data_IF_048072232474
#
_entry.id   IF_048072232474
#
_cell.length_a   1.000
_cell.length_b   1.000
_cell.length_c   1.000
_cell.angle_alpha   90.00
_cell.angle_beta   90.00
_cell.angle_gamma   90.00
#
_symmetry.space_group_name_H-M   'P 1'
#
loop_
_entity.id
_entity.type
_entity.pdbx_description
1 polymer ?
#
# COMPACT_ATOMS: atom_id res chain seq x y z
N UNK A 1 -8.46 8.81 29.23
CA UNK A 1 -6.94 8.55 28.91
C UNK A 1 -6.94 9.03 27.34
N UNK A 2 -6.29 10.15 27.36
CA UNK A 2 -5.81 10.64 25.88
C UNK A 2 -4.11 10.29 25.94
N UNK A 3 -4.06 9.27 25.22
CA UNK A 3 -2.85 9.32 24.53
C UNK A 3 -2.30 9.80 23.36
N UNK A 4 -1.23 10.39 23.90
CA UNK A 4 -0.59 11.62 22.87
C UNK A 4 -0.24 10.93 21.68
N UNK A 5 -0.81 10.98 20.69
CA UNK A 5 -0.38 10.51 19.36
C UNK A 5 0.61 11.61 18.74
N UNK A 6 0.89 12.66 19.46
CA UNK A 6 1.91 13.74 19.50
C UNK A 6 3.68 13.33 18.83
N UNK A 7 3.90 12.25 19.23
CA UNK A 7 5.15 10.67 18.60
C UNK A 7 5.96 11.47 17.19
N UNK A 8 4.82 11.82 16.28
CA UNK A 8 5.23 11.29 14.88
C UNK A 8 5.45 12.49 13.79
N UNK A 9 5.81 13.34 14.61
CA UNK A 9 6.49 14.73 13.44
C UNK A 9 7.32 13.74 12.23
N UNK A 10 6.82 14.90 11.62
CA UNK A 10 7.95 14.34 10.07
C UNK A 10 9.49 14.20 10.18
N UNK A 11 10.24 15.15 11.21
CA UNK A 11 11.00 14.77 11.72
C UNK A 11 11.73 13.65 12.60
N UNK A 12 10.67 12.63 13.22
CA UNK A 12 11.02 12.05 14.12
C UNK A 12 10.96 10.37 13.25
N UNK A 13 9.91 10.77 12.36
CA UNK A 13 10.10 9.69 11.13
C UNK A 13 11.24 9.56 10.24
N UNK A 14 11.55 10.51 9.41
CA UNK A 14 13.19 10.47 9.19
C UNK A 14 14.11 10.05 10.01
N UNK A 15 14.18 10.25 11.49
CA UNK A 15 15.09 9.71 12.17
C UNK A 15 15.23 8.17 12.39
N UNK A 16 14.25 8.02 12.97
CA UNK A 16 13.65 6.39 12.77
C UNK A 16 13.97 5.38 11.80
N UNK A 17 14.00 6.03 10.31
CA UNK A 17 14.37 5.58 9.55
C UNK A 17 16.18 5.67 9.20
N UNK A 18 16.44 6.57 9.19
CA UNK A 18 18.11 6.30 9.24
C UNK A 18 18.17 5.93 10.04
N UNK A 19 18.17 5.87 12.09
CA UNK A 19 18.53 4.66 12.49
C UNK A 19 18.66 3.46 12.50
N UNK A 20 17.31 3.04 12.01
CA UNK A 20 16.97 1.27 10.96
C UNK A 20 18.03 1.26 9.97
N UNK A 21 18.70 2.23 9.13
CA UNK A 21 19.35 2.05 7.88
C UNK A 21 20.73 1.91 8.49
N UNK A 22 21.34 2.73 9.68
CA UNK A 22 22.30 3.08 10.45
C UNK A 22 22.55 1.29 10.95
N UNK A 23 21.48 1.21 11.61
CA UNK A 23 22.06 -0.29 12.54
C UNK A 23 21.89 -1.43 11.63
N UNK A 24 21.25 -1.41 10.58
CA UNK A 24 21.10 -2.39 9.18
C UNK A 24 22.67 -2.27 8.52
N UNK A 25 23.44 -1.48 8.47
CA UNK A 25 24.56 -1.28 8.09
C UNK A 25 25.69 -1.86 8.69
N UNK A 26 25.78 -1.02 9.94
CA UNK A 26 26.62 -1.88 10.89
C UNK A 26 26.77 -3.21 11.24
N UNK A 27 24.87 -3.74 10.91
CA UNK A 27 24.98 -4.96 11.57
C UNK A 27 25.34 -6.22 10.38
N UNK A 28 25.33 -5.37 8.94
CA UNK A 28 26.10 -6.00 7.79
C UNK A 28 27.56 -6.23 7.93
N UNK A 29 28.31 -5.26 8.14
CA UNK A 29 29.68 -5.09 8.56
C UNK A 29 29.99 -5.84 9.39
N UNK A 30 29.31 -5.86 10.68
CA UNK A 30 29.77 -7.00 12.00
C UNK A 30 29.80 -8.40 11.32
N UNK A 31 28.40 -8.75 11.09
CA UNK A 31 28.24 -10.17 9.96
C UNK A 31 29.41 -10.60 8.97
N UNK A 32 29.81 -9.57 8.01
CA UNK A 32 30.90 -9.98 6.90
C UNK A 32 31.99 -10.24 7.47
N UNK A 33 32.35 -9.46 8.84
CA UNK A 33 34.13 -9.23 9.47
C UNK A 33 33.86 -10.73 10.22
N UNK A 34 32.64 -10.95 11.01
CA UNK A 34 32.61 -12.27 11.05
C UNK A 34 32.78 -13.82 10.68
N UNK A 35 32.15 -13.44 9.60
CA UNK A 35 32.60 -14.67 8.40
C UNK A 35 33.72 -14.60 7.83
N UNK A 36 34.40 -13.52 7.90
CA UNK A 36 35.59 -13.61 7.47
C UNK A 36 36.98 -14.29 8.67
N UNK A 37 36.35 -13.79 9.69
CA UNK A 37 37.37 -14.63 11.15
C UNK A 37 37.19 -15.57 11.01
N UNK A 38 35.42 -16.46 11.21
CA UNK A 38 35.39 -17.75 11.17
C UNK A 38 36.11 -18.38 9.75
N UNK A 39 36.24 -17.63 8.84
CA UNK A 39 36.18 -19.05 7.55
C UNK A 39 37.83 -18.94 7.52
N UNK A 40 38.94 -17.80 8.20
CA UNK A 40 40.37 -17.70 8.63
C UNK A 40 40.63 -18.62 9.64
N UNK A 41 39.51 -19.06 11.01
CA UNK A 41 39.90 -20.23 12.05
C UNK A 41 39.41 -21.53 11.25
N UNK A 42 38.67 -21.74 10.50
CA UNK A 42 38.42 -22.88 9.68
C UNK A 42 39.19 -23.80 9.03
N UNK A 43 40.31 -22.54 8.11
CA UNK A 43 41.39 -22.97 7.55
C UNK A 43 42.40 -23.50 8.55
N UNK A 44 42.55 -22.51 9.38
CA UNK A 44 43.67 -22.83 9.94
C UNK A 44 43.23 -24.13 11.07
N UNK A 45 42.57 -24.68 11.49
CA UNK A 45 41.75 -25.60 12.18
C UNK A 45 42.31 -26.86 11.35
N UNK A 46 41.85 -26.89 9.66
CA UNK A 46 41.98 -27.87 9.10
C UNK A 46 43.09 -28.42 8.93
N UNK A 47 44.04 -27.36 8.36
CA UNK A 47 45.33 -27.43 8.07
C UNK A 47 46.07 -27.66 9.94
N UNK A 48 46.20 -27.42 10.75
CA UNK A 48 46.66 -27.87 12.16
C UNK A 48 45.99 -29.47 12.17
N UNK A 49 44.61 -29.98 11.65
CA UNK A 49 44.35 -31.25 11.03
C UNK A 49 45.13 -32.16 10.27
N UNK A 50 45.42 -31.63 9.02
CA UNK A 50 46.42 -32.35 7.74
C UNK A 50 47.84 -32.43 8.66
N UNK A 51 48.07 -31.37 9.82
CA UNK A 51 49.48 -31.47 10.51
C UNK A 51 49.73 -32.45 10.92
N UNK A 52 48.45 -33.03 12.07
CA UNK A 52 48.31 -33.78 13.13
C UNK A 52 48.43 -35.25 12.68
N UNK A 53 47.49 -35.40 10.99
CA UNK A 53 47.47 -36.76 10.62
C UNK A 53 48.67 -36.88 9.98
N UNK A 54 49.75 -35.87 9.39
CA UNK A 54 50.89 -36.40 9.11
C UNK A 54 52.09 -36.61 10.43
N UNK A 55 51.67 -36.41 11.00
CA UNK A 55 52.54 -36.67 12.77
C UNK A 55 52.16 -38.40 12.72
N UNK A 56 50.65 -38.48 13.18
CA UNK A 56 50.40 -39.87 12.78
C UNK A 56 51.39 -40.98 12.38
N UNK A 57 50.69 -40.88 11.04
CA UNK A 57 51.26 -42.25 10.34
C UNK A 57 53.20 -41.77 10.12
N UNK A 58 53.31 -40.60 10.81
CA UNK A 58 55.03 -40.93 10.72
C UNK A 58 55.28 -41.75 12.41
N UNK A 59 54.49 -41.63 13.44
CA UNK A 59 54.93 -42.46 15.00
C UNK A 59 54.35 -43.64 14.60
N UNK A 60 53.56 -43.87 14.12
CA UNK A 60 53.19 -44.98 13.55
C UNK A 60 54.07 -46.17 13.34
N UNK A 61 54.83 -45.95 12.61
CA UNK A 61 56.09 -46.66 12.01
C UNK A 61 56.84 -46.71 13.26
N UNK A 62 57.34 -45.84 14.44
CA UNK A 62 57.82 -46.18 15.58
C UNK A 62 57.30 -46.41 16.70
N UNK A 63 55.98 -46.95 16.86
CA UNK A 63 55.73 -48.16 17.59
C UNK A 63 55.39 -47.33 18.87
N UNK A 64 55.13 -46.09 19.07
CA UNK A 64 54.00 -45.65 19.93
C UNK A 64 53.16 -44.64 19.56
N UNK A 65 52.06 -45.00 19.75
CA UNK A 65 50.77 -44.21 19.23
C UNK A 65 50.02 -44.03 20.66
N UNK A 66 50.42 -43.02 21.08
CA UNK A 66 49.88 -41.77 22.67
C UNK A 66 50.22 -40.59 22.60
N UNK A 67 49.99 -39.85 21.66
CA UNK A 67 50.33 -38.41 22.02
C UNK A 67 48.64 -37.62 22.09
N UNK A 68 48.29 -37.68 23.46
CA UNK A 68 46.89 -37.55 23.39
C UNK A 68 46.77 -36.04 22.80
N UNK A 69 47.65 -35.15 22.34
CA UNK A 69 47.29 -33.98 22.06
C UNK A 69 46.73 -34.21 20.65
N UNK A 70 47.27 -34.93 19.84
CA UNK A 70 47.02 -35.95 18.51
C UNK A 70 45.37 -36.26 18.58
N UNK A 71 45.12 -36.81 19.12
CA UNK A 71 43.93 -37.35 19.41
C UNK A 71 42.83 -36.29 19.43
N UNK A 72 43.40 -35.28 20.15
CA UNK A 72 42.69 -34.17 21.17
C UNK A 72 42.42 -33.37 19.83
N UNK A 73 43.34 -33.01 18.86
CA UNK A 73 42.95 -32.25 17.93
C UNK A 73 42.04 -32.86 16.87
N UNK A 74 42.24 -34.38 16.43
CA UNK A 74 41.56 -35.10 15.82
C UNK A 74 39.86 -35.32 16.09
N UNK A 75 39.49 -35.29 17.18
CA UNK A 75 38.36 -35.07 18.00
C UNK A 75 37.72 -34.06 17.82
N UNK A 76 38.71 -33.12 18.04
CA UNK A 76 37.64 -31.53 17.69
C UNK A 76 37.39 -30.82 16.64
N UNK A 77 37.88 -31.27 15.38
CA UNK A 77 37.80 -30.61 14.20
C UNK A 77 36.17 -30.92 13.79
N UNK A 78 35.21 -31.18 14.61
CA UNK A 78 34.08 -31.85 14.13
C UNK A 78 32.93 -31.24 13.40
N UNK A 79 32.99 -29.96 12.61
CA UNK A 79 31.90 -29.54 12.60
C UNK A 79 32.35 -28.87 10.36
N UNK A 80 33.43 -29.53 10.08
CA UNK A 80 33.52 -28.85 8.51
C UNK A 80 33.78 -29.87 7.88
N UNK A 81 32.88 -30.28 7.05
CA UNK A 81 32.60 -31.32 5.98
C UNK A 81 33.89 -31.29 5.45
N UNK A 82 34.66 -32.62 4.81
CA UNK A 82 35.47 -33.23 4.37
C UNK A 82 35.15 -34.41 3.31
N UNK A 83 36.90 -34.31 2.50
CA UNK A 83 36.39 -35.37 1.66
C UNK A 83 37.90 -36.03 1.66
N UNK A 84 38.39 -37.21 2.24
CA UNK A 84 39.81 -37.56 1.92
C UNK A 84 40.32 -38.49 0.94
N UNK A 85 40.94 -38.39 -0.30
CA UNK A 85 40.91 -39.00 -1.45
C UNK A 85 42.64 -39.51 -1.47
N UNK A 86 42.48 -40.69 -2.21
CA UNK A 86 43.99 -41.07 -2.72
C UNK A 86 44.19 -40.04 -4.31
N UNK A 87 45.69 -40.17 -4.57
CA UNK A 87 45.64 -39.48 -6.21
C UNK A 87 44.70 -39.61 -6.94
N UNK A 88 44.46 -41.33 -7.02
CA UNK A 88 43.07 -41.30 -7.94
C UNK A 88 41.69 -40.99 -7.82
N UNK A 89 41.89 -39.75 -7.23
CA UNK A 89 40.31 -39.58 -6.39
C UNK A 89 39.72 -40.51 -5.96
N UNK A 90 40.11 -41.65 -5.36
CA UNK A 90 39.28 -42.45 -4.52
C UNK A 90 38.89 -42.11 -3.42
N UNK A 91 37.84 -42.24 -2.36
CA UNK A 91 37.81 -41.58 -1.35
C UNK A 91 38.15 -42.70 -0.37
N UNK A 92 38.70 -42.42 0.72
CA UNK A 92 39.40 -42.86 1.38
C UNK A 92 38.60 -42.37 2.39
N UNK A 93 38.37 -41.96 3.46
CA UNK A 93 37.35 -41.28 4.81
C UNK A 93 36.82 -39.73 4.11
N UNK A 94 35.34 -39.55 4.68
CA UNK A 94 34.68 -38.48 4.31
C UNK A 94 33.90 -38.16 5.64
N UNK A 95 33.68 -36.58 6.20
CA UNK A 95 32.97 -36.75 7.09
C UNK A 95 31.90 -35.52 6.93
N UNK A 96 30.71 -35.56 7.70
CA UNK A 96 29.51 -35.13 7.40
C UNK A 96 28.85 -34.84 5.84
N UNK A 97 29.61 -35.61 5.04
CA UNK A 97 29.24 -35.83 3.56
C UNK A 97 27.80 -36.68 3.54
N UNK A 98 26.84 -37.27 2.85
CA UNK A 98 25.38 -38.06 2.49
C UNK A 98 26.22 -38.85 1.86
N UNK A 99 26.16 -40.09 2.10
CA UNK A 99 26.10 -41.54 1.57
C UNK A 99 26.25 -41.42 0.52
N UNK A 100 24.80 -40.77 -0.64
CA UNK A 100 24.19 -40.54 -1.77
C UNK A 100 25.11 -39.83 -2.57
N UNK A 101 25.90 -39.19 -2.37
CA UNK A 101 26.99 -38.24 -2.62
C UNK A 101 28.25 -39.18 -3.35
N UNK A 102 28.97 -39.79 -2.20
CA UNK A 102 29.96 -40.72 -2.38
C UNK A 102 29.81 -41.76 -3.10
N UNK A 103 28.81 -42.61 -2.85
CA UNK A 103 28.67 -43.72 -3.65
C UNK A 103 28.34 -43.54 -5.13
N UNK A 104 28.09 -42.10 -5.48
CA UNK A 104 27.81 -41.92 -7.00
C UNK A 104 28.92 -40.81 -7.75
N UNK A 105 29.99 -41.49 -8.64
CA UNK A 105 30.79 -40.67 -9.38
C UNK A 105 30.28 -39.50 -9.72
N UNK A 106 29.13 -38.99 -9.90
CA UNK A 106 29.95 -37.88 -10.98
C UNK A 106 28.83 -36.95 -9.60
N UNK A 107 28.43 -36.94 -8.52
CA UNK A 107 28.14 -36.25 -7.30
C UNK A 107 29.24 -36.08 -7.03
N UNK A 108 30.30 -37.21 -6.05
CA UNK A 108 31.31 -36.57 -5.70
C UNK A 108 32.18 -35.69 -6.35
N UNK A 109 32.39 -35.67 -7.75
CA UNK A 109 33.20 -34.89 -8.56
C UNK A 109 32.61 -33.63 -8.15
N UNK A 110 31.61 -33.39 -8.54
CA UNK A 110 30.84 -31.94 -8.18
C UNK A 110 31.14 -31.44 -6.87
N UNK A 111 30.99 -32.29 -6.16
CA UNK A 111 31.25 -32.01 -4.28
C UNK A 111 32.89 -31.85 -4.67
N UNK A 112 33.59 -32.54 -5.06
CA UNK A 112 34.93 -32.27 -4.77
C UNK A 112 35.73 -30.87 -5.37
N UNK A 113 34.85 -30.27 -6.83
CA UNK A 113 35.18 -28.82 -7.58
C UNK A 113 34.35 -28.06 -6.85
N UNK A 114 33.39 -28.23 -6.47
CA UNK A 114 32.77 -27.21 -5.30
C UNK A 114 33.58 -26.79 -3.85
N UNK A 115 33.99 -27.54 -3.40
CA UNK A 115 34.99 -27.40 -1.81
C UNK A 115 36.76 -27.10 -2.53
N UNK A 116 37.00 -27.65 -3.89
CA UNK A 116 38.33 -27.18 -4.06
C UNK A 116 37.79 -25.52 -4.35
N UNK A 117 36.65 -25.08 -4.73
CA UNK A 117 36.63 -23.60 -5.56
C UNK A 117 36.43 -22.91 -4.12
N UNK A 118 35.91 -23.58 -3.13
CA UNK A 118 35.88 -22.49 -1.67
C UNK A 118 37.19 -22.62 -0.72
N UNK A 119 37.95 -23.64 -0.78
CA UNK A 119 38.82 -24.08 0.13
C UNK A 119 40.17 -24.62 -0.80
N UNK A 120 41.41 -23.85 -0.93
CA UNK A 120 42.78 -24.73 -1.54
C UNK A 120 42.76 -26.18 -1.12
N UNK A 121 42.92 -27.55 -1.28
CA UNK A 121 42.74 -28.75 -0.76
C UNK A 121 44.60 -28.44 -0.38
N UNK A 122 44.14 -29.51 0.86
CA UNK A 122 45.65 -29.65 1.83
C UNK A 122 46.05 -31.16 1.25
N UNK A 123 47.46 -31.29 0.53
CA UNK A 123 47.82 -32.59 0.30
C UNK A 123 48.55 -32.62 1.96
N UNK A 124 48.34 -34.23 2.17
CA UNK A 124 49.33 -34.70 3.43
C UNK A 124 50.04 -36.09 2.83
N UNK A 125 51.46 -35.80 3.32
CA UNK A 125 52.53 -36.60 2.40
C UNK A 125 52.13 -38.07 3.62
N UNK A 126 52.37 -39.24 3.68
CA UNK A 126 52.99 -40.52 4.13
C UNK A 126 54.37 -40.29 4.15
N UNK A 127 55.30 -40.74 5.36
CA UNK A 127 56.52 -40.99 5.34
C UNK A 127 57.34 -42.51 4.68
N UNK A 128 56.32 -43.06 4.74
CA UNK A 128 56.57 -44.51 4.13
C UNK A 128 56.56 -44.83 2.61
N UNK A 129 55.98 -43.68 2.20
CA UNK A 129 55.88 -43.17 0.40
C UNK A 129 56.30 -42.11 0.11
N UNK A 130 57.15 -42.05 -0.33
CA UNK A 130 57.74 -40.10 -0.70
C UNK A 130 56.87 -40.25 -2.37
N UNK A 131 56.16 -41.75 -3.04
CA UNK A 131 55.08 -41.43 -3.71
C UNK A 131 53.71 -41.11 -3.31
N UNK A 132 53.34 -41.36 -2.49
CA UNK A 132 52.04 -41.45 -1.91
C UNK A 132 51.35 -40.29 -1.57
N UNK A 133 50.38 -39.89 -1.40
CA UNK A 133 49.95 -38.56 -0.76
C UNK A 133 48.24 -38.75 -1.00
N UNK A 134 47.42 -38.42 0.36
CA UNK A 134 46.16 -38.60 0.00
C UNK A 134 46.25 -36.94 0.22
N UNK A 135 45.11 -36.02 -0.26
CA UNK A 135 44.35 -35.10 -0.63
C UNK A 135 43.02 -34.60 0.23
N UNK A 136 43.40 -33.62 1.05
CA UNK A 136 42.13 -32.80 1.77
C UNK A 136 41.39 -32.47 1.09
N UNK A 137 40.32 -32.38 0.92
CA UNK A 137 38.69 -31.38 0.15
C UNK A 137 37.82 -30.97 1.53
N UNK A 138 37.56 -29.80 1.25
CA UNK A 138 37.08 -29.78 2.30
C UNK A 138 36.11 -28.32 2.30
N UNK A 139 34.71 -28.01 2.52
CA UNK A 139 34.05 -27.35 2.49
C UNK A 139 34.00 -26.68 4.05
N UNK A 140 32.73 -25.39 3.59
CA UNK A 140 32.42 -24.86 4.84
C UNK A 140 31.66 -25.06 5.74
N UNK A 141 31.85 -25.10 7.16
CA UNK A 141 30.72 -25.32 8.62
C UNK A 141 29.51 -24.89 7.99
N UNK A 142 28.25 -25.89 8.63
CA UNK A 142 26.61 -24.97 8.71
C UNK A 142 26.69 -23.74 8.75
N UNK A 143 27.60 -23.26 10.21
CA UNK A 143 27.66 -21.89 10.75
C UNK A 143 28.37 -21.14 9.81
N UNK A 144 29.22 -21.08 8.95
CA UNK A 144 29.87 -20.11 8.05
C UNK A 144 29.09 -20.17 6.86
N UNK A 145 28.10 -21.04 6.19
CA UNK A 145 27.28 -21.28 5.51
C UNK A 145 26.04 -20.21 5.85
N UNK A 146 25.91 -20.23 6.85
CA UNK A 146 24.62 -19.50 7.70
C UNK A 146 24.73 -18.17 7.75
N UNK A 147 26.27 -18.04 8.03
CA UNK A 147 26.69 -16.35 8.13
C UNK A 147 26.56 -15.49 6.84
N UNK A 148 27.04 -16.24 6.04
CA UNK A 148 26.67 -16.12 4.15
C UNK A 148 25.65 -15.80 4.12
N UNK A 149 24.31 -16.31 4.43
CA UNK A 149 23.03 -16.24 3.88
C UNK A 149 22.37 -15.00 5.22
N UNK A 150 22.64 -14.92 6.31
CA UNK A 150 22.37 -13.70 7.10
C UNK A 150 22.00 -12.45 6.28
N UNK A 151 22.98 -11.85 5.64
CA UNK A 151 22.88 -10.87 4.89
C UNK A 151 21.52 -10.38 4.03
N UNK A 152 21.40 -11.37 3.20
CA UNK A 152 19.94 -11.43 2.60
C UNK A 152 18.80 -11.74 3.14
N UNK A 153 18.70 -12.32 4.79
CA UNK A 153 17.44 -12.47 5.34
C UNK A 153 16.91 -11.23 6.11
N UNK A 154 18.63 -10.60 6.60
CA UNK A 154 18.73 -9.45 6.93
C UNK A 154 17.93 -7.93 6.25
N UNK A 155 18.53 -8.10 4.85
CA UNK A 155 17.74 -7.04 4.02
C UNK A 155 16.07 -7.53 3.71
N UNK A 156 16.34 -8.51 3.74
CA UNK A 156 14.22 -8.81 3.63
C UNK A 156 13.67 -8.04 4.68
N UNK A 157 14.35 -8.64 5.78
CA UNK A 157 13.45 -8.08 7.10
C UNK A 157 13.22 -6.47 7.12
N UNK A 158 14.39 -6.21 6.64
CA UNK A 158 14.37 -4.61 6.99
C UNK A 158 13.35 -3.91 5.62
N UNK A 159 13.51 -4.44 4.37
CA UNK A 159 12.51 -3.84 3.72
C UNK A 159 11.41 -4.40 3.96
N UNK A 160 10.86 -5.24 4.99
CA UNK A 160 9.45 -5.12 4.69
C UNK A 160 9.13 -4.47 5.56
N UNK A 161 9.79 -4.09 6.54
CA UNK A 161 9.58 -3.30 7.67
C UNK A 161 9.70 -1.54 7.36
N UNK A 162 10.49 -1.38 6.30
CA UNK A 162 10.40 -0.05 5.72
C UNK A 162 9.21 -0.02 4.79
N UNK A 163 8.44 -1.05 4.35
CA UNK A 163 7.56 -1.25 3.52
C UNK A 163 5.89 -1.11 4.41
N UNK A 164 6.13 -1.86 5.66
CA UNK A 164 5.04 -1.70 6.37
C UNK A 164 4.81 -0.47 7.31
N UNK A 165 6.31 0.11 7.51
CA UNK A 165 6.34 1.86 7.81
C UNK A 165 5.82 2.68 7.08
N UNK A 166 5.84 2.42 5.67
CA UNK A 166 4.99 3.24 4.88
C UNK A 166 3.69 2.83 4.55
N UNK A 167 3.34 2.16 4.66
CA UNK A 167 1.76 1.32 4.55
C UNK A 167 0.70 2.18 5.61
N UNK A 168 1.39 1.84 6.91
CA UNK A 168 1.04 2.65 8.24
C UNK A 168 0.99 4.34 7.96
N UNK A 169 1.98 4.52 7.62
CA UNK A 169 2.17 6.11 7.57
C UNK A 169 1.11 6.82 6.64
N UNK A 170 1.16 6.35 5.45
CA UNK A 170 0.18 6.17 4.33
C UNK A 170 -1.55 6.10 4.81
N UNK A 171 -1.72 5.02 5.73
CA UNK A 171 -3.42 5.18 6.65
C UNK A 171 -3.01 5.96 7.33
N UNK A 172 -2.44 6.26 8.55
CA UNK A 172 -2.44 7.25 9.52
C UNK A 172 -2.46 8.63 8.82
N UNK A 173 -1.90 9.14 7.70
CA UNK A 173 -2.19 10.38 7.37
C UNK A 173 -3.14 10.54 6.66
N UNK A 174 -4.09 9.57 6.07
CA UNK A 174 -5.16 9.81 5.20
C UNK A 174 -6.51 9.84 6.45
N UNK A 175 -6.29 9.36 7.65
CA UNK A 175 -7.52 9.52 8.83
C UNK A 175 -7.30 10.49 9.45
N UNK A 176 -6.14 11.32 9.56
CA UNK A 176 -5.71 12.48 10.36
C UNK A 176 -6.64 13.60 9.13
N UNK A 177 -6.39 13.79 7.71
CA UNK A 177 -7.03 14.39 6.94
C UNK A 177 -8.76 14.04 7.10
N UNK A 178 -8.90 13.11 7.12
CA UNK A 178 -10.42 12.96 7.44
C UNK A 178 -10.85 13.15 8.67
N UNK A 179 -10.37 13.35 9.37
CA UNK A 179 -10.87 13.52 11.12
C UNK A 179 -10.97 15.68 11.04
N UNK A 180 -9.70 15.47 10.34
CA UNK A 180 -9.88 17.32 10.50
C UNK A 180 -11.40 17.64 9.26
N UNK A 181 -11.50 17.39 8.00
CA UNK A 181 -12.74 17.23 7.33
C UNK A 181 -13.74 17.36 8.57
N UNK A 182 -14.31 16.31 9.12
CA UNK A 182 -15.58 15.62 10.12
C UNK A 182 -15.66 17.10 10.53
N UNK A 183 -14.37 17.25 11.26
CA UNK A 183 -14.06 18.55 12.33
C UNK A 183 -14.94 19.63 11.50
N UNK A 184 -14.30 20.24 10.94
CA UNK A 184 -15.09 21.20 10.07
C UNK A 184 -16.25 21.49 9.51
N UNK A 185 -16.75 20.17 9.31
CA UNK A 185 -18.27 20.18 8.92
C UNK A 185 -19.18 20.12 9.83
N UNK A 186 -18.90 19.48 10.64
CA UNK A 186 -19.50 19.21 12.00
C UNK A 186 -19.52 21.35 12.90
N UNK A 187 -18.66 21.48 12.84
CA UNK A 187 -18.48 22.80 13.35
C UNK A 187 -19.63 23.97 12.59
N UNK A 188 -18.70 23.88 11.58
CA UNK A 188 -19.85 24.71 9.94
C UNK A 188 -21.68 24.32 9.65
N UNK A 189 -21.58 22.99 10.28
CA UNK A 189 -23.14 22.96 10.52
C UNK A 189 -23.72 23.53 11.03
N UNK A 190 -23.09 23.35 12.48
CA UNK A 190 -23.28 23.65 13.96
C UNK A 190 -23.54 25.78 13.88
N UNK A 191 -22.50 25.54 13.11
CA UNK A 191 -22.29 27.62 13.41
C UNK A 191 -23.31 28.35 12.47
N UNK A 192 -23.80 27.52 11.58
CA UNK A 192 -24.73 28.08 10.66
C UNK A 192 -25.93 27.86 10.74
N UNK A 193 -25.93 26.37 11.88
CA UNK A 193 -27.86 26.25 12.26
C UNK A 193 -28.23 27.30 13.21
N UNK A 194 -27.68 28.17 13.91
CA UNK A 194 -28.10 28.80 15.18
C UNK A 194 -28.61 29.92 14.53
N UNK A 195 -27.83 30.73 13.23
CA UNK A 195 -28.56 32.14 12.08
C UNK A 195 -29.57 31.34 11.37
N UNK A 196 -29.49 30.09 11.25
CA UNK A 196 -30.55 30.23 10.20
C UNK A 196 -31.80 29.57 11.12
N UNK A 197 -31.59 29.28 12.05
CA UNK A 197 -33.16 29.01 13.05
C UNK A 197 -33.59 30.74 13.19
N UNK A 198 -32.64 31.75 13.69
CA UNK A 198 -33.18 32.71 14.04
C UNK A 198 -33.53 33.42 13.09
N UNK A 199 -33.17 33.30 11.91
CA UNK A 199 -33.95 33.87 10.35
C UNK A 199 -35.09 32.74 10.20
N UNK A 200 -35.19 31.86 10.39
CA UNK A 200 -36.44 31.24 9.88
C UNK A 200 -37.71 31.92 11.41
N UNK A 201 -37.49 32.34 12.68
CA UNK A 201 -38.31 32.97 13.09
C UNK A 201 -38.69 33.99 13.05
N UNK A 202 -37.57 35.07 12.84
CA UNK A 202 -38.04 36.50 12.17
C UNK A 202 -38.86 36.13 10.44
N UNK A 203 -38.70 34.81 9.79
CA UNK A 203 -39.85 34.97 8.23
C UNK A 203 -41.21 35.14 9.35
N UNK A 204 -41.28 33.75 9.89
CA UNK A 204 -42.57 33.42 10.70
C UNK A 204 -43.29 34.79 11.36
N UNK A 205 -42.53 35.44 12.00
CA UNK A 205 -42.37 37.12 12.66
C UNK A 205 -43.42 37.73 11.34
N UNK A 206 -42.71 37.77 10.24
CA UNK A 206 -42.92 38.35 9.34
C UNK A 206 -44.37 37.73 8.64
N UNK A 207 -44.21 37.11 8.22
CA UNK A 207 -45.71 36.25 7.60
C UNK A 207 -46.75 36.85 8.75
N UNK A 208 -46.41 37.26 10.28
CA UNK A 208 -47.85 37.45 10.83
C UNK A 208 -47.89 39.16 10.87
N UNK A 209 -47.05 39.75 9.96
CA UNK A 209 -47.48 41.57 9.52
C UNK A 209 -47.87 41.47 8.93
N UNK A 210 -48.44 42.93 7.98
CA UNK A 210 -48.96 43.77 7.04
C UNK A 210 -47.88 44.16 6.17
N UNK A 211 -47.18 42.91 5.28
CA UNK A 211 -45.69 42.99 4.34
C UNK A 211 -46.24 41.90 2.93
N UNK A 212 -45.38 42.40 2.17
CA UNK A 212 -45.60 42.02 1.06
C UNK A 212 -44.81 40.31 1.68
N UNK A 213 -46.29 39.50 1.04
CA UNK A 213 -46.37 38.49 1.93
C UNK A 213 -45.20 37.11 0.31
N UNK A 214 -45.36 37.87 -1.21
CA UNK A 214 -44.29 37.18 -2.06
C UNK A 214 -43.05 37.33 -1.82
N UNK A 215 -42.31 38.66 -0.77
CA UNK A 215 -40.92 38.52 -0.67
C UNK A 215 -41.10 37.90 0.26
N UNK A 216 -41.87 37.52 1.51
CA UNK A 216 -41.76 36.88 2.63
C UNK A 216 -41.37 34.87 2.20
N UNK A 217 -42.11 34.82 1.05
CA UNK A 217 -42.19 33.05 0.45
C UNK A 217 -40.84 33.39 -0.12
N UNK A 218 -40.13 34.20 -1.02
CA UNK A 218 -39.15 34.08 -1.55
C UNK A 218 -38.11 34.02 -0.65
N UNK A 219 -37.78 35.01 0.45
CA UNK A 219 -36.83 34.61 1.77
C UNK A 219 -37.05 33.39 2.44
N UNK A 220 -38.12 33.08 2.62
CA UNK A 220 -38.28 31.49 3.01
C UNK A 220 -38.01 30.29 2.23
N UNK A 221 -38.03 30.48 0.86
CA UNK A 221 -37.58 29.49 0.20
C UNK A 221 -35.59 29.31 0.09
N UNK A 222 -35.34 30.48 -0.11
CA UNK A 222 -34.02 30.76 0.37
C UNK A 222 -33.11 30.29 1.51
N UNK A 223 -33.96 30.74 2.75
CA UNK A 223 -33.83 29.83 4.31
C UNK A 223 -33.77 28.49 4.15
N UNK A 224 -34.77 27.81 3.75
CA UNK A 224 -35.25 26.71 3.24
C UNK A 224 -33.98 26.19 2.47
N UNK A 225 -33.50 26.59 1.36
CA UNK A 225 -31.99 25.72 0.83
C UNK A 225 -31.00 25.96 1.85
N UNK A 226 -30.30 26.71 2.39
CA UNK A 226 -29.69 27.13 2.92
C UNK A 226 -29.50 26.43 4.33
N UNK A 227 -30.73 25.94 5.26
CA UNK A 227 -31.28 24.40 5.86
C UNK A 227 -30.96 23.48 5.32
N UNK A 228 -31.03 23.00 4.29
CA UNK A 228 -30.85 21.60 3.63
C UNK A 228 -29.48 21.31 3.47
N UNK A 229 -28.63 22.64 2.98
CA UNK A 229 -26.98 22.77 2.77
C UNK A 229 -26.58 22.94 4.39
N UNK A 230 -26.81 23.05 5.40
CA UNK A 230 -26.43 23.10 6.80
C UNK A 230 -26.80 21.45 7.23
N UNK A 231 -28.04 20.75 6.91
CA UNK A 231 -28.43 19.39 7.07
C UNK A 231 -27.14 18.46 6.56
N UNK A 232 -27.09 18.92 5.19
CA UNK A 232 -26.11 18.05 4.55
C UNK A 232 -24.96 17.70 5.09
N UNK A 233 -24.43 19.04 5.35
CA UNK A 233 -22.99 19.07 6.49
C UNK A 233 -22.69 18.62 7.85
N UNK A 234 -24.25 18.43 8.20
CA UNK A 234 -24.12 17.67 9.60
C UNK A 234 -24.30 16.13 9.67
N UNK A 235 -24.59 15.70 8.19
CA UNK A 235 -24.87 14.00 8.03
C UNK A 235 -22.95 13.92 7.71
N UNK A 236 -22.29 14.81 7.32
CA UNK A 236 -20.83 14.39 7.08
C UNK A 236 -19.85 13.89 8.25
N UNK A 237 -19.56 12.70 8.61
CA UNK A 237 -19.37 12.05 9.90
C UNK A 237 -20.06 11.33 10.86
N UNK A 238 -21.33 11.50 10.71
CA UNK A 238 -22.34 10.58 11.01
C UNK A 238 -22.56 9.48 10.44
N UNK A 239 -22.89 8.01 11.14
CA UNK A 239 -23.37 7.24 10.85
C UNK A 239 -24.87 7.27 10.11
N UNK A 240 -24.95 7.08 8.70
CA UNK A 240 -25.78 7.50 7.50
C UNK A 240 -26.24 6.07 7.13
N UNK A 241 -27.45 5.85 7.39
CA UNK A 241 -27.95 4.65 6.92
C UNK A 241 -28.23 4.50 5.65
N UNK A 242 -27.56 3.50 4.68
CA UNK A 242 -28.25 3.34 3.77
C UNK A 242 -29.52 2.05 3.43
N UNK A 243 -30.38 2.93 2.54
CA UNK A 243 -31.79 2.14 2.12
C UNK A 243 -31.73 1.60 0.85
N UNK A 244 -32.26 1.06 0.54
CA UNK A 244 -32.86 0.32 -0.89
C UNK A 244 -33.83 1.69 -1.42
N UNK A 245 -33.43 2.48 -2.58
CA UNK A 245 -33.78 3.74 -3.12
C UNK A 245 -33.80 3.26 -5.07
N UNK A 246 -35.11 4.02 -5.83
CA UNK A 246 -35.04 4.05 -6.60
C UNK A 246 -33.98 5.18 -7.10
N UNK A 247 -32.95 4.53 -8.00
CA UNK A 247 -32.03 5.45 -8.71
C UNK A 247 -32.64 6.25 -9.50
N UNK A 248 -33.86 5.97 -10.31
CA UNK A 248 -34.25 7.27 -11.19
C UNK A 248 -35.13 7.74 -10.85
N UNK A 249 -35.82 7.79 -9.65
CA UNK A 249 -36.29 8.87 -8.76
C UNK A 249 -35.61 9.98 -8.17
N UNK A 250 -34.54 9.22 -7.50
CA UNK A 250 -33.66 10.31 -6.40
C UNK A 250 -32.61 11.20 -7.45
N UNK A 251 -32.24 10.44 -9.11
CA UNK A 251 -31.39 11.47 -9.81
C UNK A 251 -32.38 12.34 -10.48
N UNK A 252 -33.76 11.83 -11.07
CA UNK A 252 -34.93 12.51 -11.69
C UNK A 252 -35.08 13.78 -10.66
N UNK A 253 -35.24 13.66 -9.50
CA UNK A 253 -35.39 14.91 -8.78
C UNK A 253 -34.66 15.97 -9.03
N UNK A 254 -32.94 15.62 -8.83
CA UNK A 254 -32.39 16.31 -8.36
C UNK A 254 -31.94 17.42 -9.99
N UNK A 255 -32.43 16.71 -11.08
CA UNK A 255 -32.07 17.17 -12.55
C UNK A 255 -33.46 18.19 -12.59
N UNK A 256 -34.53 17.48 -12.25
CA UNK A 256 -35.86 18.40 -12.70
C UNK A 256 -35.42 19.36 -11.17
N UNK A 257 -35.29 19.67 -10.51
CA UNK A 257 -35.11 20.67 -9.32
C UNK A 257 -33.68 21.92 -10.44
N UNK A 258 -32.75 20.90 -10.59
CA UNK A 258 -31.54 21.70 -11.30
C UNK A 258 -32.03 22.28 -13.02
N UNK A 259 -32.58 21.75 -13.58
CA UNK A 259 -33.39 22.16 -14.94
C UNK A 259 -34.15 23.70 -14.88
N UNK A 260 -34.81 23.99 -13.73
CA UNK A 260 -35.35 25.18 -13.26
C UNK A 260 -34.69 26.06 -13.35
N UNK A 261 -32.97 25.53 -13.04
CA UNK A 261 -31.94 26.67 -12.79
C UNK A 261 -31.15 27.02 -13.54
N UNK A 262 -30.87 26.49 -14.61
CA UNK A 262 -30.16 26.64 -15.88
C UNK A 262 -30.54 27.83 -16.56
N UNK A 263 -29.59 28.56 -17.37
CA UNK A 263 -29.51 29.06 -18.38
C UNK A 263 -30.14 28.76 -19.62
N UNK A 264 -31.60 29.57 -20.43
CA UNK A 264 -31.89 29.11 -21.57
C UNK A 264 -30.94 28.58 -22.72
N UNK A 265 -29.69 29.23 -22.54
CA UNK A 265 -28.85 28.20 -23.49
C UNK A 265 -27.83 27.31 -23.22
N UNK A 266 -28.60 26.85 -22.39
CA UNK A 266 -28.08 25.05 -21.77
C UNK A 266 -29.35 24.47 -21.94
N UNK A 267 -29.02 23.25 -22.56
CA UNK A 267 -29.59 22.02 -22.76
C UNK A 267 -29.54 21.27 -21.52
N UNK A 268 -30.23 20.38 -20.89
CA UNK A 268 -30.33 19.07 -19.65
C UNK A 268 -31.12 18.35 -19.88
N UNK A 269 -30.54 17.11 -20.36
CA UNK A 269 -30.97 15.82 -20.92
C UNK A 269 -30.90 15.02 -19.42
N UNK A 270 -32.32 14.02 -19.81
CA UNK A 270 -32.45 12.77 -18.60
C UNK A 270 -33.00 11.83 -18.97
N UNK A 271 -32.58 10.10 -19.10
CA UNK A 271 -32.61 9.17 -19.79
C UNK A 271 -33.55 8.15 -19.09
N UNK A 272 -33.34 8.66 -17.34
CA UNK A 272 -33.90 7.93 -16.42
C UNK A 272 -35.67 7.75 -16.15
N UNK A 273 -36.46 8.19 -16.69
CA UNK A 273 -37.66 8.06 -17.22
C UNK A 273 -38.23 7.41 -17.89
N UNK A 274 -37.43 7.11 -18.76
CA UNK A 274 -37.38 6.09 -19.89
C UNK A 274 -36.93 4.38 -19.60
N UNK A 275 -36.20 4.59 -19.07
CA UNK A 275 -35.78 2.92 -18.84
C UNK A 275 -36.30 2.46 -17.19
N UNK A 276 -36.45 0.94 -17.11
CA UNK A 276 -36.99 0.49 -15.95
C UNK A 276 -36.45 1.04 -14.81
N UNK A 277 -37.57 0.71 -13.58
CA UNK A 277 -36.26 1.17 -12.38
C UNK A 277 -35.11 0.07 -11.45
N UNK A 278 -34.28 1.34 -11.38
CA UNK A 278 -32.94 0.43 -10.98
C UNK A 278 -32.55 1.13 -9.42
N UNK A 279 -32.66 -0.36 -8.54
CA UNK A 279 -32.91 0.12 -7.06
C UNK A 279 -31.01 -0.35 -6.66
N UNK A 280 -30.65 0.80 -5.24
CA UNK A 280 -29.18 0.56 -5.09
C UNK A 280 -29.49 1.17 -3.47
N UNK A 281 -29.11 0.43 -2.23
CA UNK A 281 -28.81 0.48 -1.38
C UNK A 281 -27.38 2.12 -1.33
N UNK A 282 -28.70 3.41 -1.02
CA UNK A 282 -28.09 4.77 -0.56
C UNK A 282 -28.62 5.48 0.25
N UNK A 283 -27.89 6.64 1.32
CA UNK A 283 -28.39 7.54 1.52
C UNK A 283 -29.41 8.82 0.49
N UNK A 284 -30.23 9.38 0.28
CA UNK A 284 -30.91 9.38 -0.93
C UNK A 284 -30.21 11.22 -0.82
N UNK A 285 -30.42 11.74 0.03
CA UNK A 285 -30.13 13.41 0.67
C UNK A 285 -28.57 13.69 0.39
N UNK A 286 -27.74 13.00 0.46
CA UNK A 286 -26.19 12.76 0.39
C UNK A 286 -26.03 12.49 -1.12
N UNK A 287 -26.77 11.76 -1.53
CA UNK A 287 -26.39 11.38 -3.16
C UNK A 287 -27.15 12.23 -4.04
N UNK A 288 -28.42 12.93 -3.98
CA UNK A 288 -28.99 14.03 -4.31
C UNK A 288 -27.82 15.07 -4.84
N UNK A 289 -27.30 15.19 -3.50
CA UNK A 289 -26.10 16.18 -3.51
C UNK A 289 -24.90 15.80 -4.58
N UNK A 290 -24.58 14.90 -4.52
CA UNK A 290 -23.64 14.36 -5.56
C UNK A 290 -23.75 14.73 -6.89
N UNK A 291 -25.24 14.47 -7.34
CA UNK A 291 -25.27 14.49 -8.29
C UNK A 291 -25.77 15.90 -8.70
N UNK A 292 -26.22 16.62 -7.45
CA UNK A 292 -26.33 18.43 -8.37
C UNK A 292 -24.86 18.69 -8.03
N UNK A 293 -24.13 18.63 -7.38
CA UNK A 293 -22.93 19.15 -7.43
C UNK A 293 -21.97 18.93 -8.41
N UNK A 294 -22.25 17.42 -9.00
CA UNK A 294 -21.74 16.93 -10.68
C UNK A 294 -22.07 18.06 -11.85
N UNK A 295 -23.96 18.28 -11.81
CA UNK A 295 -24.58 18.95 -12.53
C UNK A 295 -24.23 20.32 -12.43
N UNK A 296 -23.53 20.93 -11.51
CA UNK A 296 -23.25 22.44 -11.15
C UNK A 296 -21.81 22.44 -11.46
N UNK A 297 -20.85 21.34 -11.44
CA UNK A 297 -19.65 21.57 -11.70
C UNK A 297 -19.88 21.72 -13.64
N UNK A 298 -20.80 20.54 -14.14
CA UNK A 298 -20.71 20.39 -15.80
C UNK A 298 -21.06 22.04 -16.30
N UNK A 299 -22.18 22.81 -15.68
CA UNK A 299 -22.54 23.71 -15.88
C UNK A 299 -21.70 25.14 -15.83
N UNK A 300 -21.00 24.94 -14.99
CA UNK A 300 -19.91 25.54 -14.88
C UNK A 300 -18.43 25.65 -16.11
N UNK A 301 -18.75 23.94 -16.21
CA UNK A 301 -17.75 24.01 -17.23
C UNK A 301 -18.08 24.78 -18.84
N UNK A 302 -19.27 24.81 -19.10
CA UNK A 302 -20.07 24.89 -19.98
C UNK A 302 -20.29 26.39 -20.64
N UNK A 303 -19.28 27.68 -19.33
CA UNK A 303 -19.82 28.77 -19.57
C UNK A 303 -21.20 29.60 -20.40
N UNK A 304 -21.88 29.08 -20.14
CA UNK A 304 -23.18 29.71 -20.61
C UNK A 304 -23.91 29.07 -22.06
N UNK A 305 -23.42 27.86 -22.81
CA UNK A 305 -23.84 27.43 -23.04
C UNK A 305 -23.02 25.71 -23.83
N UNK A 306 -24.11 24.99 -24.12
CA UNK A 306 -24.29 24.02 -24.21
C UNK A 306 -25.40 22.48 -23.93
N UNK A 307 -24.77 21.68 -23.69
CA UNK A 307 -25.11 20.69 -23.13
C UNK A 307 -24.86 19.71 -21.78
N UNK A 308 -25.68 19.47 -20.73
CA UNK A 308 -25.28 18.39 -19.99
C UNK A 308 -26.70 17.58 -20.23
N UNK A 309 -25.89 16.00 -20.06
CA UNK A 309 -26.95 15.04 -20.31
C UNK A 309 -26.81 14.25 -19.06
N UNK A 310 -27.64 13.81 -18.61
CA UNK A 310 -27.49 12.40 -17.35
C UNK A 310 -28.10 11.36 -17.49
N UNK A 311 -27.62 10.15 -17.80
CA UNK A 311 -27.63 8.79 -18.16
C UNK A 311 -27.34 7.93 -17.11
N UNK A 312 -29.02 6.71 -16.43
CA UNK A 312 -28.55 5.62 -15.80
C UNK A 312 -28.74 5.01 -16.86
N UNK A 313 -27.57 3.78 -16.36
CA UNK A 313 -27.54 2.66 -17.09
C UNK A 313 -27.18 1.58 -15.48
N UNK A 314 -27.91 0.24 -16.18
CA UNK A 314 -27.38 -0.87 -15.40
C UNK A 314 -26.79 -2.10 -15.91
N UNK A 315 -26.00 -2.92 -14.81
CA UNK A 315 -26.11 -4.22 -15.44
C UNK A 315 -26.60 -5.39 -14.65
N UNK A 316 -25.61 -6.91 -14.26
CA UNK A 316 -26.38 -7.42 -13.34
C UNK A 316 -25.48 -7.47 -12.13
N UNK A 317 -24.88 -6.45 -11.94
CA UNK A 317 -24.34 -5.98 -10.66
C UNK A 317 -24.11 -4.86 -10.08
N UNK A 318 -24.40 -3.61 -10.90
CA UNK A 318 -23.84 -2.27 -10.92
C UNK A 318 -25.14 -1.66 -11.81
N UNK A 319 -24.81 -0.65 -11.01
CA UNK A 319 -25.74 0.80 -11.65
C UNK A 319 -24.93 1.81 -11.90
N UNK A 320 -25.05 2.46 -12.95
CA UNK A 320 -23.83 3.77 -13.46
C UNK A 320 -25.03 5.02 -13.55
N UNK A 321 -24.26 5.88 -13.39
CA UNK A 321 -24.86 6.95 -13.28
C UNK A 321 -23.71 8.03 -14.17
N UNK A 322 -23.59 8.31 -15.63
CA UNK A 322 -23.00 9.38 -16.29
C UNK A 322 -23.66 10.69 -16.25
N UNK A 323 -22.48 12.12 -15.72
CA UNK A 323 -23.37 13.17 -16.29
C UNK A 323 -22.05 13.54 -16.99
N UNK A 324 -22.50 13.60 -18.10
CA UNK A 324 -21.75 14.10 -19.73
C UNK A 324 -22.04 15.83 -19.57
N UNK A 325 -20.70 16.61 -19.80
CA UNK A 325 -20.94 18.14 -20.09
C UNK A 325 -20.30 17.95 -21.37
N UNK A 326 -20.81 19.00 -22.51
CA UNK A 326 -20.01 20.04 -23.93
C UNK A 326 -19.12 20.48 -23.32
N UNK A 327 -18.83 20.70 -22.51
CA UNK A 327 -17.84 21.93 -21.44
C UNK A 327 -16.27 21.89 -21.82
N UNK A 328 -15.25 23.02 -21.47
CA UNK A 328 -13.92 23.01 -21.59
C UNK A 328 -13.49 21.79 -21.68
N UNK A 329 -13.68 20.76 -20.88
CA UNK A 329 -13.03 19.33 -20.59
C UNK A 329 -12.11 19.54 -19.74
N UNK A 330 -11.20 18.58 -19.24
CA UNK A 330 -10.52 18.37 -18.54
C UNK A 330 -8.50 17.70 -18.50
N UNK A 331 -8.06 17.99 -18.64
CA UNK A 331 -6.80 17.11 -19.34
C UNK A 331 -6.27 15.74 -18.49
N UNK A 332 -5.83 14.71 -19.11
CA UNK A 332 -5.93 13.59 -18.62
C UNK A 332 -5.18 13.29 -17.63
N UNK A 333 -3.96 14.52 -17.27
CA UNK A 333 -3.04 13.89 -15.60
C UNK A 333 -3.95 14.96 -14.70
N UNK A 334 -4.67 15.54 -15.07
CA UNK A 334 -5.73 15.76 -13.45
C UNK A 334 -7.01 15.04 -13.21
N UNK A 335 -7.06 13.89 -14.09
CA UNK A 335 -8.46 13.29 -13.86
C UNK A 335 -9.25 12.53 -12.66
N UNK A 336 -7.63 12.34 -12.17
CA UNK A 336 -7.61 11.95 -10.49
C UNK A 336 -7.31 13.07 -9.73
N UNK A 337 -6.32 13.96 -10.00
CA UNK A 337 -6.40 15.33 -9.34
C UNK A 337 -7.42 15.97 -8.65
N UNK A 338 -8.35 16.36 -9.76
CA UNK A 338 -10.09 16.54 -9.26
C UNK A 338 -10.92 16.41 -8.56
N UNK A 339 -10.96 15.03 -8.01
CA UNK A 339 -10.78 14.77 -6.82
C UNK A 339 -10.35 14.71 -5.35
N UNK A 340 -9.15 15.48 -5.47
CA UNK A 340 -8.08 16.09 -4.57
C UNK A 340 -8.57 16.98 -3.35
N UNK A 341 -9.12 17.13 -2.09
CA UNK A 341 -9.19 18.56 -1.74
C UNK A 341 -8.45 20.07 -2.02
N UNK A 342 -9.26 20.60 -2.15
CA UNK A 342 -8.54 21.44 -2.75
C UNK A 342 -8.21 22.34 -3.56
N UNK A 343 -8.31 21.14 -4.86
CA UNK A 343 -8.23 21.32 -6.16
C UNK A 343 -9.27 22.04 -6.97
N UNK A 344 -8.75 23.43 -7.47
CA UNK A 344 -9.96 24.22 -8.60
C UNK A 344 -8.93 24.83 -9.47
N UNK A 345 -10.06 24.91 -10.71
CA UNK A 345 -9.06 25.84 -11.81
C UNK A 345 -10.16 27.16 -11.87
N UNK A 346 -10.83 27.07 -11.00
CA UNK A 346 -12.20 28.35 -10.63
C UNK A 346 -11.40 29.65 -10.33
N UNK A 347 -11.54 30.58 -10.04
CA UNK A 347 -11.33 31.86 -9.10
C UNK A 347 -11.98 32.22 -7.99
N UNK A 348 -12.92 31.67 -7.98
CA UNK A 348 -13.94 31.55 -6.61
C UNK A 348 -14.60 30.05 -6.48
N UNK A 349 -14.42 29.23 -4.83
CA UNK A 349 -14.50 28.51 -4.86
C UNK A 349 -13.11 27.21 -4.31
N UNK A 350 -13.63 26.54 -3.53
CA UNK A 350 -12.90 25.90 -2.50
C UNK A 350 -12.52 24.81 -2.66
N UNK A 351 -12.35 24.04 -3.77
CA UNK A 351 -12.48 22.78 -4.68
C UNK A 351 -12.76 21.51 -3.89
N UNK A 352 -13.68 22.24 -2.96
CA UNK A 352 -14.19 20.97 -2.08
C UNK A 352 -15.46 20.04 -2.81
N UNK A 353 -15.96 20.43 -4.02
CA UNK A 353 -17.45 19.65 -4.17
C UNK A 353 -17.07 18.56 -4.75
N UNK A 354 -15.88 18.38 -5.76
CA UNK A 354 -15.80 16.95 -6.37
C UNK A 354 -14.97 15.69 -4.99
N UNK A 355 -13.99 16.34 -4.32
CA UNK A 355 -13.42 15.93 -3.23
C UNK A 355 -14.58 15.09 -1.98
N UNK A 356 -15.55 15.92 -1.57
CA UNK A 356 -16.26 15.86 -0.83
C UNK A 356 -17.62 14.76 -2.33
N UNK A 357 -18.04 14.61 -3.27
CA UNK A 357 -18.71 14.05 -4.08
C UNK A 357 -18.05 12.53 -3.70
N UNK A 358 -17.21 12.73 -4.18
CA UNK A 358 -16.01 10.97 -4.32
C UNK A 358 -15.99 10.34 -2.85
N UNK A 359 -15.86 11.34 -1.93
CA UNK A 359 -16.01 10.60 -0.18
C UNK A 359 -17.44 9.97 -0.28
N UNK A 360 -18.45 10.70 -0.17
CA UNK A 360 -19.79 10.36 0.07
C UNK A 360 -19.73 9.08 -0.84
N UNK A 361 -19.67 8.99 -2.05
CA UNK A 361 -19.89 7.69 -3.41
C UNK A 361 -18.55 6.36 -2.57
N UNK A 362 -17.57 7.09 -2.45
CA UNK A 362 -16.74 5.86 -2.37
C UNK A 362 -16.78 5.15 -0.90
N UNK A 363 -16.74 6.13 0.09
CA UNK A 363 -16.58 6.18 1.76
C UNK A 363 -18.05 5.42 2.10
N UNK A 364 -19.12 6.40 2.17
CA UNK A 364 -20.58 6.02 2.26
C UNK A 364 -21.31 5.13 1.77
N UNK A 365 -21.19 5.26 0.16
CA UNK A 365 -22.10 4.21 -0.53
C UNK A 365 -21.13 3.19 -1.02
N UNK A 366 -19.76 3.24 -0.63
CA UNK A 366 -18.98 2.02 -1.04
C UNK A 366 -18.97 1.99 -3.06
N UNK A 367 -19.32 3.03 -3.27
CA UNK A 367 -19.55 3.02 -4.91
C UNK A 367 -17.90 3.24 -5.49
N UNK A 368 -18.06 3.79 -6.76
CA UNK A 368 -16.93 4.13 -7.24
C UNK A 368 -17.28 5.80 -8.05
N UNK A 369 -16.39 6.86 -7.46
CA UNK A 369 -16.71 8.09 -8.75
C UNK A 369 -15.70 8.04 -9.64
N UNK A 370 -15.18 8.42 -11.15
CA UNK A 370 -14.55 8.77 -11.94
C UNK A 370 -14.66 9.40 -13.04
N UNK A 371 -13.48 10.14 -13.41
CA UNK A 371 -13.50 10.63 -14.98
C UNK A 371 -13.21 9.25 -16.20
N UNK A 372 -14.50 9.18 -16.61
CA UNK A 372 -14.65 8.05 -17.60
C UNK A 372 -13.96 8.26 -19.42
N UNK A 373 -14.10 9.70 -19.22
CA UNK A 373 -13.90 10.63 -20.78
C UNK A 373 -13.81 12.05 -20.62
N UNK A 374 -12.59 12.71 -20.94
CA UNK A 374 -12.60 13.90 -21.51
C UNK A 374 -11.83 14.17 -22.19
N UNK A 375 -12.13 15.51 -23.04
CA UNK A 375 -11.10 15.92 -24.05
C UNK A 375 -11.31 17.16 -24.14
N UNK A 376 -10.23 18.29 -24.21
CA UNK A 376 -10.67 19.59 -24.47
C UNK A 376 -10.85 20.12 -25.03
N UNK A 377 -12.05 21.10 -25.12
CA UNK A 377 -12.89 21.72 -25.63
C UNK A 377 -14.49 20.99 -25.98
N UNK A 378 -14.22 19.52 -25.81
CA UNK A 378 -15.16 18.62 -26.30
C UNK A 378 -16.27 18.45 -25.13
N UNK A 379 -15.35 18.51 -24.10
CA UNK A 379 -16.41 18.13 -22.47
C UNK A 379 -15.96 17.16 -21.83
N UNK A 380 -16.35 16.05 -20.80
CA UNK A 380 -16.36 15.65 -19.27
C UNK A 380 -17.42 14.37 -19.51
N UNK A 381 -17.41 13.82 -19.32
CA UNK A 381 -17.73 12.34 -18.82
C UNK A 381 -17.65 11.73 -17.01
N UNK A 382 -18.54 12.00 -15.85
CA UNK A 382 -17.82 11.76 -15.02
C UNK A 382 -18.92 10.44 -14.77
N UNK A 383 -18.81 9.04 -13.98
CA UNK A 383 -19.45 8.11 -13.59
C UNK A 383 -19.46 8.05 -12.27
N UNK A 384 -20.54 8.00 -11.75
CA UNK A 384 -20.82 6.90 -10.69
C UNK A 384 -21.31 5.47 -10.46
N UNK A 385 -20.80 4.70 -10.10
CA UNK A 385 -20.61 2.98 -9.96
C UNK A 385 -21.30 3.01 -8.49
N UNK A 386 -22.44 2.53 -8.96
CA UNK A 386 -23.23 1.94 -6.92
C UNK A 386 -23.19 0.41 -7.53
N UNK A 387 -22.93 -0.90 -6.15
CA UNK A 387 -23.88 -2.23 -6.08
C UNK A 387 -24.94 -1.50 -6.80
N UNK A 388 -26.00 -2.75 -7.49
CA UNK A 388 -27.26 -2.80 -7.42
C UNK A 388 -27.64 -3.71 -6.39
N UNK A 389 -28.95 -3.45 -5.65
CA UNK A 389 -29.63 -3.86 -5.47
C UNK A 389 -30.86 -4.89 -5.52
N UNK A 390 -31.02 -5.93 -5.14
CA UNK A 390 -31.81 -7.01 -6.14
C UNK A 390 -33.00 -6.82 -4.85
N UNK A 391 -34.07 -6.95 -5.13
CA UNK A 391 -35.26 -7.06 -4.20
C UNK A 391 -35.68 -8.20 -4.38
#
# INVERSE_FOLDING_TARGET
MKIRTEFFSFRNRVVVIVVGVTLGALSLLYTNDMARRLKEKEQHDVALWAHAMERVTRDVLGGSIQDPFVADIMSNGNNIPFIITNENLEVINSHLIPEKIINHPGRLRKQIDKFSVDNPPIPVKFVWSSQHYHIIFYGKSALLKSLYYFPYVQLLVITAFIALGFIAFRSSKHDEQNRVWIGLAKETAHQLGTPTSSLLGWIEYLRSQDVDQTAVEEMNKDLTHLMKIVDRFSKIGSETPLTPANINEVVGESVMYFRKRIPRNVTLDYNGLAIAPVQANINAALFEWVVENLMKNSLDALQGHGAIDVRISSDDRSVMIDVKDTGKGILKSNWKRIFEPGFTTKTRGWGLGLSLSRRIVEEYHQGKIAVIDSEIGKGTTIRITLKRHFA
#
